data_IF_678670895426
#
_entry.id   IF_678670895426
#
_cell.length_a   1.000
_cell.length_b   1.000
_cell.length_c   1.000
_cell.angle_alpha   90.00
_cell.angle_beta   90.00
_cell.angle_gamma   90.00
#
_symmetry.space_group_name_H-M   'P 1'
#
loop_
_entity.id
_entity.type
_entity.pdbx_description
1 polymer ?
#
# COMPACT_ATOMS: atom_id res chain seq x y z
N UNK A 1 -68.11 -36.60 3.64
CA UNK A 1 -69.15 -35.84 3.50
C UNK A 1 -68.83 -34.54 3.74
N UNK A 2 -68.09 -33.50 2.90
CA UNK A 2 -68.75 -33.80 1.57
C UNK A 2 -69.18 -32.32 1.65
N UNK A 3 -69.09 -31.35 0.61
CA UNK A 3 -68.18 -31.21 -0.49
C UNK A 3 -68.34 -29.64 -1.20
N UNK A 4 -67.04 -29.81 -2.08
CA UNK A 4 -66.58 -28.80 -3.07
C UNK A 4 -67.13 -27.23 -3.16
N UNK A 5 -66.62 -26.45 -3.37
CA UNK A 5 -65.67 -25.85 -4.47
C UNK A 5 -65.76 -24.25 -4.59
N UNK A 6 -63.71 -24.12 -5.46
CA UNK A 6 -62.63 -24.29 -5.29
C UNK A 6 -62.06 -23.18 -5.26
N UNK A 7 -61.09 -22.49 -6.08
CA UNK A 7 -60.22 -22.01 -6.68
C UNK A 7 -58.91 -21.93 -6.64
N UNK A 8 -57.98 -23.40 -6.79
CA UNK A 8 -56.99 -23.26 -7.57
C UNK A 8 -55.44 -22.50 -7.68
N UNK A 9 -54.62 -22.51 -7.68
CA UNK A 9 -53.13 -23.79 -7.23
C UNK A 9 -51.96 -22.74 -7.51
N UNK A 10 -51.14 -23.29 -6.76
CA UNK A 10 -49.93 -24.12 -6.16
C UNK A 10 -49.39 -24.02 -7.56
N UNK A 11 -47.95 -24.01 -7.14
CA UNK A 11 -46.62 -23.79 -8.32
C UNK A 11 -46.35 -25.48 -8.18
N UNK A 12 -46.03 -26.07 -9.79
CA UNK A 12 -44.54 -26.37 -10.41
C UNK A 12 -44.36 -27.20 -11.71
N UNK A 13 -43.19 -27.46 -11.87
CA UNK A 13 -42.80 -28.10 -12.91
C UNK A 13 -42.93 -27.14 -14.68
N UNK A 14 -41.74 -27.35 -15.24
CA UNK A 14 -41.52 -26.98 -16.59
C UNK A 14 -40.37 -26.49 -17.24
N UNK A 15 -39.52 -27.52 -18.11
CA UNK A 15 -37.73 -27.56 -18.66
C UNK A 15 -38.00 -26.55 -20.02
N UNK A 16 -37.23 -25.96 -19.88
CA UNK A 16 -35.95 -26.24 -21.39
C UNK A 16 -36.37 -25.26 -22.11
N UNK A 17 -34.73 -24.24 -22.91
CA UNK A 17 -35.23 -24.00 -24.34
C UNK A 17 -35.72 -21.99 -23.89
N UNK A 18 -34.94 -21.15 -24.91
CA UNK A 18 -33.49 -21.44 -25.42
C UNK A 18 -33.27 -20.33 -25.81
N UNK A 19 -31.94 -19.03 -25.58
CA UNK A 19 -31.41 -18.22 -26.13
C UNK A 19 -29.95 -17.63 -26.34
N UNK A 20 -29.40 -18.35 -26.95
CA UNK A 20 -27.60 -17.95 -27.76
C UNK A 20 -27.45 -17.60 -28.89
N UNK A 21 -27.06 -16.44 -28.60
CA UNK A 21 -27.02 -15.59 -29.81
C UNK A 21 -25.51 -15.72 -30.32
N UNK A 22 -25.74 -15.73 -31.49
CA UNK A 22 -24.37 -16.38 -32.24
C UNK A 22 -23.60 -15.46 -32.95
N UNK A 23 -21.47 -15.46 -32.76
CA UNK A 23 -21.29 -14.93 -33.52
C UNK A 23 -21.27 -15.42 -35.15
N UNK A 24 -21.48 -14.31 -36.05
CA UNK A 24 -21.57 -14.90 -37.53
C UNK A 24 -20.16 -14.37 -38.14
N UNK A 25 -19.14 -15.20 -37.94
CA UNK A 25 -18.00 -14.96 -39.02
C UNK A 25 -18.58 -14.61 -40.10
N UNK A 26 -18.51 -13.74 -41.11
CA UNK A 26 -18.85 -13.35 -42.71
C UNK A 26 -17.48 -13.88 -43.24
N UNK A 27 -17.83 -14.84 -44.00
CA UNK A 27 -16.87 -15.61 -45.24
C UNK A 27 -17.73 -15.15 -46.49
N UNK A 28 -16.72 -14.37 -47.25
CA UNK A 28 -17.07 -14.05 -48.86
C UNK A 28 -16.71 -14.90 -49.92
N UNK A 29 -17.24 -15.71 -50.10
CA UNK A 29 -16.94 -16.51 -51.59
C UNK A 29 -17.44 -16.23 -52.45
N UNK A 30 -17.55 -15.47 -53.34
CA UNK A 30 -18.13 -15.21 -54.80
C UNK A 30 -17.06 -15.49 -55.92
N UNK A 31 -17.38 -15.79 -56.38
CA UNK A 31 -16.52 -16.15 -58.11
C UNK A 31 -17.95 -16.04 -59.72
N UNK A 32 -17.24 -15.67 -60.28
CA UNK A 32 -17.88 -15.97 -61.91
C UNK A 32 -18.85 -14.86 -62.52
N UNK A 33 -18.91 -13.96 -63.17
CA UNK A 33 -18.00 -13.84 -64.40
C UNK A 33 -17.94 -12.60 -65.43
N UNK A 34 -17.48 -12.54 -65.87
CA UNK A 34 -16.54 -11.56 -66.32
C UNK A 34 -17.40 -10.12 -67.26
N UNK A 35 -16.71 -9.22 -67.76
CA UNK A 35 -16.42 -8.89 -68.70
C UNK A 35 -15.47 -7.50 -68.75
N UNK A 36 -14.94 -6.85 -69.57
CA UNK A 36 -14.02 -5.26 -69.65
C UNK A 36 -14.70 -4.51 -70.59
N UNK A 37 -14.19 -2.96 -70.30
CA UNK A 37 -13.16 -2.76 -70.92
C UNK A 37 -11.92 -1.63 -69.88
N UNK A 38 -11.12 -1.24 -70.52
CA UNK A 38 -9.68 -0.23 -70.28
C UNK A 38 -10.24 0.81 -69.92
N UNK A 39 -9.82 1.71 -68.49
CA UNK A 39 -9.29 2.60 -69.04
C UNK A 39 -7.95 3.02 -67.77
N UNK A 40 -7.34 4.26 -67.74
CA UNK A 40 -5.86 4.42 -68.02
C UNK A 40 -5.49 4.86 -66.83
N UNK A 41 -3.91 4.81 -66.44
CA UNK A 41 -3.16 4.75 -65.08
C UNK A 41 -2.97 6.75 -65.19
N UNK A 42 -3.35 6.71 -64.33
CA UNK A 42 -2.59 8.59 -63.80
C UNK A 42 -2.24 7.99 -62.49
N UNK A 43 -1.09 8.99 -62.09
CA UNK A 43 -0.30 8.63 -60.81
C UNK A 43 -0.71 9.77 -59.72
N UNK A 44 -1.32 9.06 -58.41
CA UNK A 44 -1.22 9.79 -57.30
C UNK A 44 -0.15 9.92 -56.37
N UNK A 45 0.05 10.17 -55.68
CA UNK A 45 0.99 10.07 -54.39
C UNK A 45 1.22 9.30 -53.26
N UNK A 46 2.00 8.54 -53.14
CA UNK A 46 2.40 7.84 -52.15
C UNK A 46 2.46 8.59 -50.85
N UNK A 47 1.32 8.77 -50.13
CA UNK A 47 1.07 9.49 -48.42
C UNK A 47 2.07 8.52 -47.62
N UNK A 48 2.88 9.04 -47.16
CA UNK A 48 3.56 8.13 -46.26
C UNK A 48 2.66 8.04 -45.06
N UNK A 49 2.60 6.13 -44.86
CA UNK A 49 1.79 5.41 -44.16
C UNK A 49 2.29 5.46 -42.41
N UNK A 50 3.88 5.72 -42.58
CA UNK A 50 3.91 5.49 -40.80
C UNK A 50 4.34 6.71 -40.20
N UNK A 51 4.55 8.01 -40.83
CA UNK A 51 3.78 9.06 -40.23
C UNK A 51 2.63 9.35 -39.91
N UNK A 52 1.14 8.80 -40.96
CA UNK A 52 -0.23 8.44 -40.50
C UNK A 52 -0.26 7.74 -38.78
N UNK A 53 0.45 6.53 -38.86
CA UNK A 53 0.60 5.12 -37.93
C UNK A 53 1.29 5.97 -36.94
N UNK A 54 2.25 6.91 -36.46
CA UNK A 54 2.52 7.32 -35.37
C UNK A 54 1.92 8.37 -35.17
N UNK A 55 1.36 9.45 -35.86
CA UNK A 55 0.28 10.57 -35.26
C UNK A 55 -0.93 10.00 -34.81
N UNK A 56 -1.48 8.88 -35.31
CA UNK A 56 -2.95 8.01 -34.80
C UNK A 56 -2.40 7.41 -33.52
N UNK A 57 -1.44 6.69 -33.84
CA UNK A 57 -0.90 6.08 -31.93
C UNK A 57 -0.93 7.09 -31.41
N UNK A 58 -0.38 8.00 -31.10
CA UNK A 58 0.12 9.48 -30.45
C UNK A 58 -1.35 9.74 -29.97
N UNK A 59 -2.25 10.42 -30.58
CA UNK A 59 -3.45 10.65 -30.31
C UNK A 59 -4.35 9.51 -29.63
N UNK A 60 -4.51 8.10 -29.89
CA UNK A 60 -5.04 7.22 -29.52
C UNK A 60 -4.53 6.85 -28.01
N UNK A 61 -3.31 6.69 -27.79
CA UNK A 61 -2.64 7.07 -26.69
C UNK A 61 -2.98 8.02 -25.84
N UNK A 62 -2.87 9.33 -26.20
CA UNK A 62 -3.70 10.64 -25.63
C UNK A 62 -4.58 10.28 -24.74
N UNK A 63 -5.96 10.07 -26.21
CA UNK A 63 -7.35 9.85 -25.54
C UNK A 63 -7.66 8.57 -24.27
N UNK A 64 -6.30 7.89 -24.94
CA UNK A 64 -6.52 6.34 -23.81
C UNK A 64 -6.13 7.42 -22.34
N UNK A 65 -5.55 8.20 -22.32
CA UNK A 65 -4.84 8.78 -20.88
C UNK A 65 -5.60 9.62 -20.73
N UNK A 66 -6.39 10.09 -21.03
CA UNK A 66 -7.39 11.28 -20.78
C UNK A 66 -8.79 10.56 -20.08
N UNK A 67 -8.99 9.18 -21.35
CA UNK A 67 -10.26 8.12 -20.66
C UNK A 67 -10.05 7.56 -19.51
N UNK A 68 -8.51 7.20 -18.93
CA UNK A 68 -8.05 6.65 -17.97
C UNK A 68 -7.80 7.08 -16.63
N UNK A 69 -7.54 9.23 -16.78
CA UNK A 69 -7.57 10.15 -16.11
C UNK A 69 -9.18 10.44 -15.61
N UNK A 70 -9.64 10.16 -16.31
CA UNK A 70 -11.37 10.03 -16.07
C UNK A 70 -11.80 8.98 -14.93
N UNK A 71 -11.12 8.24 -14.67
CA UNK A 71 -11.50 6.34 -14.21
C UNK A 71 -10.76 7.05 -12.63
N UNK A 72 -9.83 7.75 -11.97
CA UNK A 72 -9.59 8.32 -11.03
C UNK A 72 -10.53 8.76 -10.16
N UNK A 73 -11.19 7.90 -9.43
CA UNK A 73 -12.18 8.40 -8.41
C UNK A 73 -11.61 9.20 -7.22
N UNK A 74 -11.92 10.43 -6.89
CA UNK A 74 -11.52 10.98 -5.91
C UNK A 74 -12.14 11.53 -4.65
N UNK A 75 -11.36 11.47 -3.50
CA UNK A 75 -12.34 11.73 -2.16
C UNK A 75 -12.89 13.25 -2.28
N UNK A 76 -13.96 13.92 -1.52
CA UNK A 76 -13.64 15.03 -1.46
C UNK A 76 -12.60 16.12 -0.78
N UNK A 77 -12.24 17.62 -0.98
CA UNK A 77 -11.53 18.16 -0.58
C UNK A 77 -11.50 18.52 0.64
N UNK A 78 -13.08 18.30 1.26
CA UNK A 78 -12.97 18.39 2.64
C UNK A 78 -12.72 17.16 3.30
N UNK A 79 -13.07 16.25 2.93
CA UNK A 79 -12.49 14.74 2.91
C UNK A 79 -11.27 14.50 3.13
N UNK A 80 -10.23 14.83 2.49
CA UNK A 80 -8.68 15.21 2.15
C UNK A 80 -8.27 16.11 3.62
N UNK A 81 -8.85 16.95 3.49
CA UNK A 81 -8.59 17.95 4.49
C UNK A 81 -8.54 17.15 5.87
N UNK A 82 -9.99 16.68 6.00
CA UNK A 82 -9.79 16.13 7.47
C UNK A 82 -9.52 14.54 7.80
N UNK A 83 -8.89 14.11 6.91
CA UNK A 83 -7.53 12.95 7.01
C UNK A 83 -6.13 13.99 7.30
N UNK A 84 -5.70 15.13 6.66
CA UNK A 84 -4.45 15.79 7.10
C UNK A 84 -4.85 16.21 8.78
N UNK A 85 -5.68 16.78 8.95
CA UNK A 85 -6.06 17.04 10.33
C UNK A 85 -5.72 16.08 11.38
N UNK A 86 -6.52 15.03 10.99
CA UNK A 86 -6.70 13.99 11.49
C UNK A 86 -4.81 13.40 11.98
N UNK A 87 -4.63 13.40 10.61
CA UNK A 87 -2.91 12.92 11.06
C UNK A 87 -1.91 14.10 11.62
N UNK A 88 -2.20 14.84 12.23
CA UNK A 88 -1.54 16.31 12.19
C UNK A 88 -1.93 16.01 14.07
N UNK A 89 -2.92 16.33 14.11
CA UNK A 89 -3.65 15.79 15.64
C UNK A 89 -3.07 14.24 16.45
N UNK A 90 -3.06 13.62 15.35
CA UNK A 90 -2.04 12.41 16.06
C UNK A 90 -0.76 12.39 16.30
N UNK A 91 0.35 13.31 15.02
CA UNK A 91 1.59 13.90 15.76
C UNK A 91 1.66 14.41 16.79
N UNK A 92 0.73 15.62 17.02
CA UNK A 92 0.69 16.28 18.54
C UNK A 92 0.14 15.11 19.73
N UNK A 93 -0.17 14.13 19.31
CA UNK A 93 -0.77 13.13 20.63
C UNK A 93 0.67 12.31 20.42
N UNK A 94 1.56 11.90 19.93
CA UNK A 94 2.87 11.63 20.15
C UNK A 94 3.71 12.55 21.36
N UNK A 95 3.81 13.79 20.86
CA UNK A 95 4.48 14.53 21.24
C UNK A 95 3.60 14.89 23.19
N UNK A 96 2.50 14.68 22.83
CA UNK A 96 1.66 14.73 24.23
C UNK A 96 2.15 13.66 25.37
N UNK A 97 2.53 12.27 24.92
CA UNK A 97 2.71 10.84 25.52
C UNK A 97 4.36 11.07 26.15
N UNK A 98 5.53 11.92 25.59
CA UNK A 98 6.32 12.22 26.33
C UNK A 98 5.56 12.43 28.14
N UNK A 99 6.89 11.94 28.60
CA UNK A 99 6.40 11.69 30.17
C UNK A 99 7.34 12.81 30.92
N UNK A 100 8.61 12.32 30.95
CA UNK A 100 9.52 13.51 31.36
C UNK A 100 10.44 14.21 30.74
N UNK A 101 11.31 14.39 30.41
CA UNK A 101 12.25 15.12 29.73
C UNK A 101 12.86 14.94 28.46
N UNK A 102 12.59 15.53 27.36
CA UNK A 102 12.88 15.52 25.91
C UNK A 102 14.90 15.50 26.31
N UNK A 103 15.61 14.46 25.86
CA UNK A 103 16.68 14.83 25.92
C UNK A 103 17.68 14.60 24.72
N UNK A 104 18.21 15.64 24.36
CA UNK A 104 18.92 15.49 23.09
C UNK A 104 20.03 14.12 23.14
N UNK A 105 20.43 13.26 22.14
CA UNK A 105 21.54 12.38 21.83
C UNK A 105 22.22 12.22 21.15
N UNK A 106 23.62 12.32 20.39
CA UNK A 106 24.32 12.36 19.38
C UNK A 106 24.72 11.06 19.26
N UNK A 107 24.38 10.44 17.83
CA UNK A 107 25.06 9.42 17.39
C UNK A 107 24.84 9.39 15.33
N UNK A 108 26.39 9.24 15.37
CA UNK A 108 27.22 8.63 13.83
C UNK A 108 27.04 10.39 13.11
N UNK A 109 26.58 11.18 13.85
CA UNK A 109 26.82 12.51 12.89
C UNK A 109 25.28 12.69 12.81
N UNK A 110 23.82 11.87 13.40
CA UNK A 110 22.34 12.56 13.67
C UNK A 110 22.22 12.70 14.86
N UNK A 111 21.54 13.39 15.07
CA UNK A 111 20.79 13.81 16.33
C UNK A 111 19.48 13.10 16.57
N UNK A 112 19.03 12.63 17.81
CA UNK A 112 18.10 12.05 18.19
C UNK A 112 17.57 12.36 19.42
N UNK A 113 16.34 12.15 19.47
CA UNK A 113 15.40 12.74 21.00
C UNK A 113 15.08 11.39 21.61
N UNK A 114 15.04 11.43 23.20
CA UNK A 114 13.98 10.28 23.58
C UNK A 114 14.14 10.91 25.45
N UNK A 115 12.93 10.73 25.20
CA UNK A 115 11.90 10.93 26.68
C UNK A 115 13.14 10.19 27.81
N UNK A 116 12.97 11.45 28.66
CA UNK A 116 14.31 10.47 29.79
C UNK A 116 13.43 10.54 30.97
N UNK A 117 12.48 9.55 31.84
CA UNK A 117 11.57 9.39 33.07
C UNK A 117 12.29 8.45 34.08
N UNK A 118 12.00 8.64 35.45
CA UNK A 118 12.10 7.31 36.14
C UNK A 118 10.88 6.45 36.60
N UNK A 119 10.75 5.21 37.04
CA UNK A 119 10.04 4.29 37.23
C UNK A 119 11.00 3.22 38.22
N UNK A 120 10.32 3.89 39.33
CA UNK A 120 10.71 3.93 40.45
C UNK A 120 11.86 4.46 41.08
N UNK A 121 13.34 3.50 41.47
CA UNK A 121 14.62 3.63 40.85
C UNK A 121 14.96 4.30 40.02
N UNK A 122 14.24 3.81 38.73
CA UNK A 122 15.43 3.40 37.13
C UNK A 122 15.07 4.60 36.73
N UNK A 123 15.97 5.00 35.92
CA UNK A 123 15.70 6.34 34.56
C UNK A 123 15.92 5.63 33.52
N UNK A 124 14.68 5.08 32.94
CA UNK A 124 14.34 5.09 31.48
C UNK A 124 14.54 5.62 30.28
N UNK A 125 15.08 5.38 29.27
CA UNK A 125 15.15 6.04 28.15
C UNK A 125 14.17 5.93 27.07
N UNK A 126 13.36 6.32 26.29
CA UNK A 126 12.39 6.24 25.34
C UNK A 126 12.28 6.61 23.76
N UNK A 127 12.48 6.55 22.78
CA UNK A 127 13.27 7.24 21.50
C UNK A 127 11.32 7.72 21.24
N UNK A 128 11.90 9.15 20.78
CA UNK A 128 11.01 9.87 20.32
C UNK A 128 10.68 10.40 18.86
N UNK A 129 12.41 10.23 18.44
CA UNK A 129 12.63 10.86 16.68
C UNK A 129 13.94 11.40 16.41
N UNK A 130 14.34 11.58 15.51
CA UNK A 130 15.62 12.21 14.59
C UNK A 130 15.21 13.32 14.67
N UNK A 131 16.28 14.64 15.04
CA UNK A 131 15.79 16.18 15.12
C UNK A 131 15.40 16.40 13.79
N UNK A 132 13.92 17.56 14.21
CA UNK A 132 13.80 18.31 12.92
C UNK A 132 12.73 19.21 13.70
N UNK A 133 13.03 20.10 13.03
CA UNK A 133 12.48 21.69 13.32
C UNK A 133 10.87 21.55 13.51
N UNK A 134 9.96 20.20 12.76
CA UNK A 134 9.07 19.83 12.94
C UNK A 134 8.48 19.27 14.69
N UNK A 135 9.96 18.69 14.88
CA UNK A 135 9.53 17.53 15.91
C UNK A 135 9.91 19.08 17.33
N UNK A 136 11.17 19.75 17.41
CA UNK A 136 11.42 20.91 18.20
C UNK A 136 10.31 21.79 18.33
N UNK A 137 9.29 22.09 17.35
CA UNK A 137 8.37 22.88 17.45
C UNK A 137 7.07 22.52 18.46
N UNK A 138 7.10 21.13 18.15
CA UNK A 138 6.20 20.34 18.89
C UNK A 138 6.58 20.00 20.40
N UNK A 139 7.60 19.66 20.51
CA UNK A 139 8.40 19.32 21.97
C UNK A 139 8.17 21.07 22.91
N UNK A 140 8.39 22.25 22.32
CA UNK A 140 7.82 23.56 23.18
C UNK A 140 6.64 23.71 23.58
N UNK A 141 5.71 23.12 22.65
CA UNK A 141 4.41 22.78 22.97
C UNK A 141 3.99 21.14 23.69
N UNK A 142 4.41 20.43 24.26
CA UNK A 142 4.28 19.22 25.17
C UNK A 142 3.11 19.77 26.59
N UNK A 143 3.52 21.23 26.72
CA UNK A 143 2.42 21.14 27.83
C UNK A 143 1.09 21.77 27.96
N UNK A 144 0.70 22.80 26.29
CA UNK A 144 -0.37 22.84 25.98
C UNK A 144 -1.33 21.22 25.00
N UNK A 145 -0.45 20.77 24.64
CA UNK A 145 -0.60 19.65 24.20
C UNK A 145 -1.34 18.44 25.42
N UNK A 146 -0.63 18.48 26.25
CA UNK A 146 -1.52 17.84 27.13
C UNK A 146 -2.78 18.08 27.87
N UNK A 147 -2.76 19.76 28.26
CA UNK A 147 -3.95 20.34 28.67
C UNK A 147 -4.93 20.79 27.98
N UNK A 148 -4.65 20.34 26.58
CA UNK A 148 -6.04 20.27 25.54
C UNK A 148 -6.56 18.72 25.36
N UNK A 149 -5.66 17.56 25.94
CA UNK A 149 -5.99 16.01 25.23
C UNK A 149 -6.86 15.65 24.84
N UNK A 150 -8.27 15.75 26.15
CA UNK A 150 -9.07 15.28 25.64
C UNK A 150 -10.27 16.09 24.50
N UNK A 151 -9.46 17.42 24.49
CA UNK A 151 -10.46 18.20 23.24
C UNK A 151 -9.93 17.34 21.91
N UNK A 152 -8.65 17.47 21.93
CA UNK A 152 -7.85 16.87 20.77
C UNK A 152 -8.17 15.62 20.47
N UNK A 153 -8.41 14.19 21.49
CA UNK A 153 -9.01 13.64 21.70
C UNK A 153 -10.57 12.83 20.90
N UNK A 154 -11.63 14.51 21.39
CA UNK A 154 -12.92 14.55 20.85
C UNK A 154 -12.83 14.51 19.40
N UNK A 155 -11.92 15.75 19.19
CA UNK A 155 -12.05 15.88 17.92
C UNK A 155 -11.57 14.80 16.99
N UNK A 156 -10.60 13.97 17.12
CA UNK A 156 -10.16 12.92 16.11
C UNK A 156 -10.94 12.10 16.30
N UNK A 157 -12.28 11.59 17.21
CA UNK A 157 -13.02 10.57 17.19
C UNK A 157 -14.10 11.55 16.68
N UNK A 158 -14.54 12.61 16.38
CA UNK A 158 -15.12 13.55 15.21
C UNK A 158 -15.00 13.32 13.59
N UNK A 159 -13.23 13.91 13.49
CA UNK A 159 -13.11 13.42 12.24
C UNK A 159 -13.11 12.09 11.55
N UNK A 160 -12.54 11.08 12.55
CA UNK A 160 -12.85 9.53 11.78
C UNK A 160 -14.46 9.23 11.27
N UNK A 161 -15.01 9.68 12.34
CA UNK A 161 -16.89 9.41 11.76
C UNK A 161 -17.00 10.79 10.27
N UNK A 162 -16.61 11.66 10.47
CA UNK A 162 -16.51 12.51 9.09
C UNK A 162 -15.96 12.04 7.61
N UNK A 163 -15.03 11.13 7.65
CA UNK A 163 -14.06 9.91 7.02
C UNK A 163 -15.13 9.11 6.58
N UNK A 164 -15.55 8.03 7.26
CA UNK A 164 -16.45 7.26 7.75
C UNK A 164 -17.84 7.28 6.76
N UNK A 165 -18.30 8.72 7.43
CA UNK A 165 -19.57 9.41 6.67
C UNK A 165 -19.00 9.57 4.60
N UNK A 166 -17.74 9.85 4.15
CA UNK A 166 -17.52 10.59 3.14
C UNK A 166 -16.83 9.27 2.22
N UNK A 167 -17.05 7.79 3.16
CA UNK A 167 -16.95 6.72 2.81
C UNK A 167 -15.57 6.49 2.27
N UNK A 168 -14.76 6.54 3.18
CA UNK A 168 -13.38 6.84 3.38
C UNK A 168 -12.75 5.18 3.56
N UNK A 169 -11.98 4.81 3.00
CA UNK A 169 -11.47 2.93 3.22
C UNK A 169 -10.92 3.03 4.51
N UNK A 170 -11.53 2.24 6.11
CA UNK A 170 -11.60 1.91 6.99
C UNK A 170 -11.22 0.45 6.66
N UNK A 171 -9.86 0.37 8.03
CA UNK A 171 -9.59 -0.80 8.18
C UNK A 171 -10.74 -1.84 9.06
N UNK A 172 -10.92 -3.03 9.09
CA UNK A 172 -12.06 -3.53 9.91
C UNK A 172 -11.33 -3.58 11.52
N UNK A 173 -12.25 -4.05 12.17
CA UNK A 173 -12.06 -4.09 13.72
C UNK A 173 -10.94 -5.13 14.38
N UNK A 174 -10.62 -6.09 13.06
CA UNK A 174 -8.83 -6.77 13.65
C UNK A 174 -8.12 -5.98 13.73
N UNK A 175 -7.57 -6.01 12.19
CA UNK A 175 -6.76 -4.93 11.89
C UNK A 175 -6.44 -3.46 12.48
N UNK A 176 -7.38 -2.98 12.97
CA UNK A 176 -7.64 -1.60 13.65
C UNK A 176 -7.41 -2.30 14.96
N UNK A 177 -7.82 -3.18 15.36
CA UNK A 177 -7.47 -3.35 16.58
C UNK A 177 -5.56 -3.89 17.10
N UNK A 178 -5.24 -4.44 16.12
CA UNK A 178 -3.78 -5.17 16.34
C UNK A 178 -2.43 -3.84 15.85
N UNK A 179 -2.78 -2.74 14.78
CA UNK A 179 -2.55 -1.93 15.13
C UNK A 179 -2.74 -0.77 15.66
N UNK A 180 -3.48 -0.54 16.32
CA UNK A 180 -3.76 0.18 17.67
C UNK A 180 -2.87 -0.44 18.41
N UNK A 181 -2.82 -1.60 19.25
CA UNK A 181 -1.76 -2.18 19.57
C UNK A 181 -0.72 -2.30 19.66
N UNK A 182 0.10 -2.78 18.32
CA UNK A 182 1.40 -2.25 17.98
C UNK A 182 1.73 -0.32 17.91
N UNK A 183 1.06 0.19 17.98
CA UNK A 183 0.94 1.96 17.67
C UNK A 183 1.87 1.66 19.68
N UNK A 184 0.75 1.44 20.53
CA UNK A 184 0.80 1.53 21.78
C UNK A 184 1.90 0.60 22.57
N UNK A 185 2.84 -0.08 21.89
CA UNK A 185 3.49 -0.99 22.04
C UNK A 185 5.18 -0.23 21.55
N UNK A 186 4.79 0.65 21.19
CA UNK A 186 5.80 1.65 20.25
C UNK A 186 6.22 0.81 18.73
N UNK A 187 5.98 0.33 18.16
CA UNK A 187 6.54 0.07 17.39
C UNK A 187 6.48 0.66 16.20
N UNK A 188 6.15 1.70 15.75
CA UNK A 188 6.06 2.67 14.90
C UNK A 188 7.20 3.25 15.13
N UNK A 189 6.98 3.84 16.49
CA UNK A 189 8.43 4.50 17.00
C UNK A 189 9.54 4.23 16.77
N UNK A 190 9.46 2.74 16.78
CA UNK A 190 10.75 2.29 16.53
C UNK A 190 11.78 1.40 15.00
N UNK A 191 10.57 2.68 14.39
CA UNK A 191 10.97 1.99 13.00
C UNK A 191 10.29 0.70 12.24
N UNK A 192 9.67 0.64 13.17
CA UNK A 192 8.54 -0.53 12.23
C UNK A 192 7.96 0.11 11.42
N UNK A 193 7.21 -0.59 10.30
CA UNK A 193 7.09 0.09 9.07
C UNK A 193 5.48 -1.08 8.52
N UNK A 194 4.55 -0.52 8.44
CA UNK A 194 3.72 -2.00 7.79
C UNK A 194 3.28 -1.48 6.15
N UNK A 195 3.81 -2.80 5.80
CA UNK A 195 4.12 -2.85 4.12
C UNK A 195 2.69 -3.63 3.41
N UNK A 196 2.95 -4.31 2.55
CA UNK A 196 1.93 -5.15 1.74
C UNK A 196 0.80 -4.45 1.71
N UNK A 197 -0.78 -5.40 1.43
CA UNK A 197 -1.91 -4.56 1.01
C UNK A 197 -2.32 -3.59 2.20
N UNK A 198 -2.11 -3.41 3.48
CA UNK A 198 -2.55 -2.31 4.26
C UNK A 198 -1.74 -0.95 4.25
N UNK A 199 -0.27 -1.47 3.69
CA UNK A 199 0.05 0.56 3.13
C UNK A 199 -0.34 0.86 1.95
N UNK A 200 -0.75 -0.08 1.34
CA UNK A 200 -1.12 0.18 -0.31
C UNK A 200 -2.80 0.52 0.04
N UNK A 201 -3.60 0.19 1.04
CA UNK A 201 -4.71 0.80 1.54
C UNK A 201 -4.96 1.84 2.03
N UNK A 202 -3.64 2.70 3.05
CA UNK A 202 -3.41 3.66 3.65
C UNK A 202 -3.14 4.67 2.54
N UNK A 203 -2.87 4.96 1.29
CA UNK A 203 -2.16 5.70 0.40
C UNK A 203 -3.53 6.13 0.19
N UNK A 204 -5.00 5.74 0.43
CA UNK A 204 -6.24 6.61 0.07
C UNK A 204 -6.14 7.48 0.69
N UNK A 205 -5.51 7.80 1.90
CA UNK A 205 -4.91 8.70 3.17
C UNK A 205 -4.69 10.00 2.53
N UNK A 206 -3.25 9.33 1.59
CA UNK A 206 -2.04 10.25 1.26
C UNK A 206 -2.38 10.68 -0.44
N UNK A 207 -2.79 10.57 -0.99
CA UNK A 207 -3.46 10.62 -2.31
C UNK A 207 -4.78 11.13 -2.69
N UNK A 208 -5.28 11.26 -1.44
CA UNK A 208 -6.98 11.75 -1.75
C UNK A 208 -7.99 11.04 -2.64
N UNK A 209 -7.29 10.11 -3.01
CA UNK A 209 -7.90 9.06 -4.16
C UNK A 209 -9.20 8.39 -3.58
N UNK A 210 -9.23 7.44 -4.32
CA UNK A 210 -10.60 6.13 -3.94
C UNK A 210 -10.60 4.96 -4.28
N UNK A 211 -10.39 4.23 -3.73
CA UNK A 211 -9.88 2.50 -4.05
C UNK A 211 -11.48 1.60 -4.57
N UNK A 212 -11.46 0.91 -5.70
CA UNK A 212 -12.48 0.14 -5.97
C UNK A 212 -12.71 -1.16 -4.91
N UNK A 213 -13.57 -1.44 -5.02
CA UNK A 213 -13.76 -3.52 -4.62
C UNK A 213 -12.48 -4.47 -4.86
N UNK A 214 -12.39 -4.51 -6.40
CA UNK A 214 -11.11 -5.09 -6.65
C UNK A 214 -9.78 -4.30 -6.68
N UNK A 215 -9.87 -3.15 -6.58
CA UNK A 215 -7.98 -2.94 -5.81
C UNK A 215 -8.25 -3.43 -4.60
N UNK A 216 -9.38 -3.55 -3.65
CA UNK A 216 -8.71 -3.69 -2.12
C UNK A 216 -9.02 -4.78 -1.93
N UNK A 217 -9.12 -5.95 -2.53
CA UNK A 217 -9.26 -7.38 -2.57
C UNK A 217 -8.85 -7.47 -1.33
N UNK A 218 -9.06 -8.29 -0.72
CA UNK A 218 -8.60 -8.04 1.10
C UNK A 218 -7.87 -9.19 1.40
N UNK A 219 -6.89 -8.67 1.88
CA UNK A 219 -5.90 -9.95 2.43
C UNK A 219 -6.25 -9.03 4.05
N UNK A 220 -6.33 -9.92 5.17
CA UNK A 220 -6.40 -9.78 6.39
C UNK A 220 -4.99 -9.59 7.03
N UNK A 221 -4.00 -10.04 6.63
CA UNK A 221 -2.25 -9.85 6.70
C UNK A 221 -2.01 -8.36 6.87
N UNK A 222 -0.71 -8.65 8.34
CA UNK A 222 -0.36 -7.40 8.42
C UNK A 222 0.99 -7.53 8.80
N UNK A 223 1.48 -7.37 7.59
CA UNK A 223 3.21 -7.52 7.20
C UNK A 223 3.73 -6.28 7.98
N UNK A 224 4.63 -6.06 8.97
CA UNK A 224 5.85 -5.28 9.80
C UNK A 224 7.13 -5.59 9.06
N UNK A 225 7.61 -4.45 8.83
CA UNK A 225 9.23 -4.18 8.28
C UNK A 225 9.66 -3.53 8.91
N UNK A 226 10.62 -4.04 9.33
CA UNK A 226 12.06 -2.80 10.03
C UNK A 226 13.60 -3.17 9.22
N UNK A 227 14.23 -2.35 9.44
CA UNK A 227 15.51 -2.28 9.63
C UNK A 227 16.81 -3.59 10.74
N UNK A 228 17.05 -4.02 10.96
CA UNK A 228 17.62 -4.83 12.21
C UNK A 228 18.82 -3.99 12.24
N UNK A 229 19.43 -2.82 12.02
CA UNK A 229 20.04 -2.11 12.13
C UNK A 229 20.07 -1.05 12.98
N UNK A 230 18.56 -0.50 12.22
CA UNK A 230 17.72 0.54 13.65
C UNK A 230 17.19 -0.01 14.68
N UNK A 231 16.94 -1.00 14.88
CA UNK A 231 16.56 -1.79 15.79
C UNK A 231 17.71 -2.43 17.03
N UNK A 232 19.11 -1.94 16.35
CA UNK A 232 20.11 -2.25 17.24
C UNK A 232 20.49 -0.63 17.89
N UNK A 233 20.77 0.01 16.76
CA UNK A 233 21.39 1.58 16.92
C UNK A 233 20.31 2.15 17.78
N UNK A 234 19.03 2.18 17.87
CA UNK A 234 18.09 2.64 18.94
C UNK A 234 18.50 2.40 20.19
N UNK A 235 18.67 1.77 21.15
CA UNK A 235 19.25 1.39 22.43
C UNK A 235 17.82 1.85 23.16
N UNK A 236 16.73 1.20 22.28
CA UNK A 236 15.55 1.26 22.94
C UNK A 236 14.41 0.49 22.43
N UNK A 237 13.28 -0.25 23.11
CA UNK A 237 12.75 -1.33 22.82
C UNK A 237 10.84 -1.36 23.48
N UNK A 238 10.42 -2.07 22.37
CA UNK A 238 8.88 -2.42 22.74
C UNK A 238 8.49 -2.03 24.19
N UNK A 239 7.56 -1.29 24.41
CA UNK A 239 7.01 -1.19 25.96
C UNK A 239 6.36 -2.61 26.09
N UNK A 240 5.68 -3.43 25.15
CA UNK A 240 5.40 -4.77 25.87
C UNK A 240 5.87 -6.09 25.24
N UNK A 241 5.84 -7.07 25.63
CA UNK A 241 6.49 -7.97 24.59
C UNK A 241 5.73 -8.13 23.44
N UNK A 242 5.82 -8.09 22.15
CA UNK A 242 4.74 -8.45 20.97
C UNK A 242 4.36 -9.64 20.65
N UNK A 243 4.90 -10.63 21.73
CA UNK A 243 4.51 -11.68 22.00
C UNK A 243 3.53 -12.35 23.12
N UNK A 244 3.21 -11.40 23.80
CA UNK A 244 2.06 -10.92 24.98
C UNK A 244 1.14 -10.38 24.29
N UNK A 245 1.36 -8.95 23.70
CA UNK A 245 0.24 -8.73 22.85
C UNK A 245 -0.27 -9.34 21.66
N UNK A 246 0.25 -10.17 21.00
CA UNK A 246 -0.21 -11.44 20.00
C UNK A 246 -0.99 -12.07 20.67
N UNK A 247 -0.64 -12.83 21.83
CA UNK A 247 -1.90 -13.55 22.46
C UNK A 247 -2.63 -13.08 22.81
N UNK A 248 -2.71 -12.09 23.38
CA UNK A 248 -4.05 -11.00 23.41
C UNK A 248 -4.81 -11.23 22.61
N UNK A 249 -4.30 -10.70 21.23
CA UNK A 249 -5.06 -10.55 20.23
C UNK A 249 -5.43 -12.56 19.50
N UNK A 250 -5.08 -13.49 20.91
CA UNK A 250 -5.21 -14.93 20.37
C UNK A 250 -4.49 -15.42 18.63
N UNK A 251 -3.57 -14.97 18.73
CA UNK A 251 -2.49 -15.59 17.97
C UNK A 251 -1.38 -16.34 18.47
N UNK A 252 -0.87 -17.09 17.69
CA UNK A 252 0.02 -18.23 18.13
C UNK A 252 1.24 -18.67 17.10
N UNK A 253 2.69 -18.69 17.22
CA UNK A 253 3.51 -18.75 16.24
C UNK A 253 2.94 -19.71 14.98
N UNK A 254 3.51 -19.30 13.89
CA UNK A 254 3.39 -20.12 12.91
C UNK A 254 4.10 -20.93 13.15
N UNK A 255 4.09 -22.49 12.46
CA UNK A 255 5.60 -23.39 12.02
C UNK A 255 6.11 -22.77 11.44
N UNK A 256 7.65 -23.11 11.93
CA UNK A 256 9.06 -22.35 11.28
C UNK A 256 9.85 -23.89 11.39
N UNK A 257 10.51 -23.68 9.98
CA UNK A 257 11.62 -24.61 9.65
C UNK A 257 12.94 -24.65 10.93
N UNK A 258 12.96 -23.38 11.29
CA UNK A 258 14.03 -22.81 12.55
C UNK A 258 13.43 -22.86 13.89
N UNK A 259 13.18 -23.97 14.93
CA UNK A 259 12.96 -23.86 16.03
C UNK A 259 12.74 -22.49 16.87
N UNK A 260 11.98 -22.24 17.04
CA UNK A 260 12.50 -20.64 18.49
C UNK A 260 12.48 -19.41 17.67
N UNK A 261 12.67 -19.70 16.39
CA UNK A 261 12.75 -18.33 15.31
C UNK A 261 11.03 -17.45 14.90
N UNK A 262 10.56 -17.63 15.79
CA UNK A 262 8.81 -16.93 15.18
C UNK A 262 8.98 -15.53 14.48
N UNK A 263 8.93 -15.71 12.95
CA UNK A 263 8.57 -14.66 12.60
C UNK A 263 7.06 -14.06 12.02
N UNK A 264 6.65 -15.04 11.92
CA UNK A 264 5.00 -15.48 11.44
C UNK A 264 4.14 -15.97 12.64
N UNK A 265 3.12 -15.40 12.84
CA UNK A 265 2.17 -15.58 13.80
C UNK A 265 0.64 -15.44 13.18
N UNK A 266 -0.24 -16.62 13.36
CA UNK A 266 -1.31 -16.98 12.90
C UNK A 266 -2.78 -16.73 13.82
N UNK A 267 -3.72 -16.35 13.49
CA UNK A 267 -4.99 -16.18 14.58
C UNK A 267 -5.69 -17.45 14.65
N UNK A 268 -5.83 -17.96 16.02
CA UNK A 268 -6.80 -19.27 16.20
C UNK A 268 -7.66 -19.04 15.64
N UNK A 269 -8.82 -17.52 15.80
CA UNK A 269 -9.82 -17.33 15.52
C UNK A 269 -10.19 -16.98 13.60
N UNK A 270 -8.94 -16.87 13.34
CA UNK A 270 -9.03 -16.96 11.79
C UNK A 270 -7.99 -17.07 10.90
N UNK A 271 -8.14 -16.79 9.47
CA UNK A 271 -7.05 -17.22 8.89
C UNK A 271 -6.00 -15.84 8.78
N UNK A 272 -6.14 -14.55 9.89
CA UNK A 272 -5.65 -13.51 9.43
C UNK A 272 -4.04 -13.75 9.94
N UNK A 273 -2.70 -13.44 9.25
CA UNK A 273 -1.47 -13.33 9.51
C UNK A 273 -0.49 -12.17 10.01
N UNK A 274 0.09 -12.44 10.65
CA UNK A 274 1.62 -11.17 10.75
C UNK A 274 2.70 -11.62 10.47
N UNK A 275 3.30 -11.06 10.00
CA UNK A 275 4.42 -11.07 9.01
C UNK A 275 5.26 -10.01 9.67
N UNK A 276 6.99 -10.66 10.33
CA UNK A 276 7.50 -9.76 10.59
C UNK A 276 8.65 -10.26 9.51
N UNK A 277 9.26 -8.93 9.17
CA UNK A 277 10.43 -8.58 7.49
C UNK A 277 11.20 -7.69 7.96
N UNK A 278 12.52 -7.97 7.29
CA UNK A 278 13.80 -7.03 6.85
C UNK A 278 14.38 -7.06 6.41
N UNK A 279 15.38 -6.54 5.73
CA UNK A 279 15.78 -5.84 4.16
C UNK A 279 17.09 -7.35 4.45
N UNK A 280 17.31 -8.30 3.31
CA UNK A 280 18.41 -8.81 3.31
C UNK A 280 19.32 -8.27 2.53
N UNK A 281 20.41 -8.21 2.94
CA UNK A 281 21.75 -7.90 2.19
C UNK A 281 22.35 -8.75 2.00
N UNK A 282 22.23 -10.27 2.14
CA UNK A 282 23.16 -11.62 2.03
C UNK A 282 22.80 -12.29 0.39
N UNK A 283 23.72 -13.29 0.39
CA UNK A 283 22.84 -13.62 -1.17
C UNK A 283 21.56 -14.75 -0.80
N UNK A 284 21.34 -15.82 0.16
CA UNK A 284 19.95 -16.08 0.24
C UNK A 284 19.31 -14.35 1.36
N UNK A 285 17.56 -15.35 1.54
CA UNK A 285 17.23 -14.84 2.30
C UNK A 285 16.45 -15.90 3.44
N UNK A 286 16.86 -15.10 4.68
CA UNK A 286 16.27 -16.40 5.82
C UNK A 286 16.41 -15.67 7.15
N UNK A 287 16.07 -15.98 8.26
CA UNK A 287 15.52 -15.21 9.68
C UNK A 287 16.47 -14.43 10.37
N UNK A 288 16.36 -13.24 10.38
CA UNK A 288 17.18 -12.15 11.23
C UNK A 288 16.30 -11.74 12.60
N UNK A 289 17.07 -11.53 13.62
CA UNK A 289 16.92 -10.72 14.92
C UNK A 289 16.26 -9.47 14.85
N UNK A 290 15.11 -8.87 15.04
CA UNK A 290 14.82 -7.85 15.67
C UNK A 290 14.71 -7.36 17.20
N UNK A 291 15.85 -6.77 17.55
CA UNK A 291 16.36 -6.91 19.13
C UNK A 291 15.21 -5.53 19.76
N UNK A 292 14.81 -4.13 18.94
CA UNK A 292 14.01 -3.56 19.32
C UNK A 292 12.52 -3.51 19.20
N UNK A 293 12.23 -4.89 18.84
CA UNK A 293 11.23 -5.38 18.55
C UNK A 293 11.04 -7.34 19.29
N UNK A 294 11.65 -7.45 19.89
CA UNK A 294 11.31 -8.69 20.64
C UNK A 294 11.43 -10.37 19.77
N UNK A 295 11.00 -10.14 18.43
CA UNK A 295 10.86 -11.07 17.67
C UNK A 295 11.97 -11.16 16.46
N UNK A 296 12.34 -12.56 15.71
CA UNK A 296 12.45 -12.86 14.34
C UNK A 296 11.74 -11.77 13.45
N UNK A 297 12.38 -11.77 12.20
CA UNK A 297 11.84 -11.49 10.92
C UNK A 297 12.40 -12.48 9.93
N UNK A 298 11.70 -12.87 8.72
CA UNK A 298 12.31 -12.85 7.53
C UNK A 298 12.67 -11.81 6.44
N UNK A 299 13.72 -12.06 6.29
CA UNK A 299 14.50 -11.35 5.41
C UNK A 299 14.42 -11.10 4.39
N UNK A 300 14.21 -10.27 3.36
CA UNK A 300 13.83 -10.17 1.49
C UNK A 300 14.44 -9.26 0.96
N UNK A 301 15.35 -9.61 0.00
CA UNK A 301 15.75 -8.57 -1.07
C UNK A 301 14.93 -7.58 -1.31
N UNK A 302 15.54 -6.33 -1.88
CA UNK A 302 14.97 -4.85 -2.48
C UNK A 302 13.91 -4.35 -1.39
N UNK A 303 13.71 -4.91 -0.22
CA UNK A 303 12.78 -4.21 1.24
C UNK A 303 13.36 -3.03 1.57
N UNK A 304 14.83 -2.94 1.53
CA UNK A 304 15.44 -1.98 1.93
C UNK A 304 15.37 -0.34 0.94
N UNK A 305 14.82 -0.70 -0.35
CA UNK A 305 14.11 0.68 -1.17
C UNK A 305 12.85 0.90 -0.44
N UNK A 306 12.07 -0.23 -0.39
CA UNK A 306 10.89 0.45 0.19
C UNK A 306 10.81 0.97 1.66
N UNK A 307 12.02 0.26 2.67
CA UNK A 307 11.84 1.37 3.92
C UNK A 307 12.86 2.12 3.91
N UNK A 308 13.09 2.77 2.66
CA UNK A 308 13.83 4.12 2.64
C UNK A 308 12.91 5.29 3.09
N UNK A 309 13.12 6.35 3.73
CA UNK A 309 12.65 7.05 4.42
C UNK A 309 11.01 7.19 4.53
N UNK A 310 10.61 6.59 5.33
CA UNK A 310 9.07 6.07 5.47
C UNK A 310 8.46 6.92 6.15
N UNK A 311 7.21 7.63 5.62
CA UNK A 311 6.04 8.39 5.93
C UNK A 311 4.95 7.48 6.95
N UNK A 312 4.26 8.85 8.02
CA UNK A 312 3.57 8.29 8.96
C UNK A 312 2.50 8.75 8.31
N UNK A 313 0.98 7.83 8.34
CA UNK A 313 -0.16 7.83 8.30
C UNK A 313 -1.10 7.46 9.16
N UNK A 314 -2.75 7.75 8.98
CA UNK A 314 -3.61 7.93 9.74
C UNK A 314 -4.04 6.74 9.42
N UNK A 315 -4.66 5.73 10.24
CA UNK A 315 -5.81 4.83 10.17
C UNK A 315 -7.09 5.25 11.17
N UNK A 316 -7.84 4.88 10.17
CA UNK A 316 -8.98 5.58 10.74
C UNK A 316 -10.29 4.19 11.71
N UNK A 317 -9.34 3.94 12.53
CA UNK A 317 -9.75 3.51 13.95
C UNK A 317 -10.03 4.14 15.36
N UNK A 318 -11.22 3.47 15.98
CA UNK A 318 -11.35 4.46 17.23
C UNK A 318 -11.23 5.61 16.88
N UNK A 319 -10.36 6.71 17.95
CA UNK A 319 -10.04 8.03 17.73
C UNK A 319 -8.54 8.06 17.06
N UNK A 320 -8.41 7.42 15.92
CA UNK A 320 -7.12 7.55 15.12
C UNK A 320 -6.03 6.58 15.73
N UNK A 321 -5.37 5.74 14.71
CA UNK A 321 -4.04 5.32 14.93
C UNK A 321 -2.86 5.88 14.10
N UNK A 322 -1.73 6.02 14.01
CA UNK A 322 -0.84 6.69 13.74
C UNK A 322 0.49 5.08 13.54
N UNK A 323 0.31 5.23 12.53
CA UNK A 323 1.26 4.30 11.91
C UNK A 323 2.52 4.57 11.00
N UNK A 324 3.75 4.03 10.84
CA UNK A 324 4.71 4.37 9.68
C UNK A 324 4.50 3.25 8.08
N UNK A 325 4.33 3.82 7.08
CA UNK A 325 4.15 3.34 5.67
C UNK A 325 5.39 3.35 4.58
N UNK A 326 5.54 2.83 3.89
CA UNK A 326 6.82 3.48 2.85
C UNK A 326 5.88 4.63 2.13
N UNK A 327 6.61 5.69 1.12
CA UNK A 327 6.23 6.17 0.41
C UNK A 327 5.50 5.58 -1.27
N UNK A 328 4.18 6.13 -1.13
CA UNK A 328 3.48 5.39 -2.61
C UNK A 328 4.43 5.46 -3.77
N UNK A 329 5.71 6.06 -3.93
CA UNK A 329 6.23 5.94 -5.23
C UNK A 329 7.09 4.96 -5.08
N UNK A 330 7.83 5.00 -3.90
CA UNK A 330 8.81 3.76 -3.42
C UNK A 330 7.64 2.51 -3.77
N UNK A 331 6.69 2.12 -3.18
CA UNK A 331 5.94 1.30 -3.50
C UNK A 331 5.33 1.09 -4.60
N UNK A 332 4.92 1.72 -4.99
CA UNK A 332 4.65 1.55 -6.88
C UNK A 332 6.20 0.73 -7.71
N UNK A 333 7.02 1.39 -7.42
CA UNK A 333 8.43 0.70 -8.17
C UNK A 333 9.19 -0.26 -7.49
N UNK A 334 9.11 -0.37 -6.09
CA UNK A 334 9.00 -1.72 -5.51
C UNK A 334 8.05 -2.90 -5.92
N UNK A 335 6.59 -2.62 -6.24
CA UNK A 335 5.87 -3.98 -6.80
C UNK A 335 6.38 -3.99 -8.14
N UNK A 336 6.69 -3.10 -9.20
CA UNK A 336 7.28 -3.46 -10.28
C UNK A 336 8.15 -4.67 -10.40
N UNK A 337 9.75 -5.05 -9.26
CA UNK A 337 10.76 -5.53 -9.16
C UNK A 337 9.95 -6.64 -8.32
N UNK A 338 9.31 -6.74 -7.67
CA UNK A 338 8.60 -8.04 -6.98
C UNK A 338 7.17 -8.67 -7.58
N UNK A 339 6.85 -7.95 -8.65
CA UNK A 339 6.11 -8.72 -9.63
C UNK A 339 6.99 -9.41 -10.72
N UNK A 340 8.29 -9.14 -11.16
CA UNK A 340 8.98 -10.29 -11.50
C UNK A 340 9.23 -11.13 -11.07
N UNK A 341 9.76 -10.94 -9.68
CA UNK A 341 10.13 -12.16 -8.57
C UNK A 341 9.33 -13.48 -8.51
N UNK A 342 8.07 -13.00 -9.04
CA UNK A 342 6.93 -13.94 -8.74
C UNK A 342 6.21 -14.24 -9.58
N UNK A 343 6.97 -14.11 -11.40
CA UNK A 343 6.52 -14.42 -12.22
C UNK A 343 5.81 -15.48 -12.59
N UNK A 344 6.68 -16.86 -11.95
CA UNK A 344 6.90 -18.12 -12.21
C UNK A 344 6.19 -18.93 -11.02
N UNK A 345 5.63 -19.90 -10.93
CA UNK A 345 4.94 -21.00 -10.18
C UNK A 345 4.23 -20.19 -9.35
N UNK A 346 3.54 -20.77 -7.61
CA UNK A 346 2.11 -20.59 -7.02
C UNK A 346 2.13 -18.90 -6.97
N UNK A 347 3.08 -18.20 -6.34
CA UNK A 347 2.90 -16.88 -6.51
C UNK A 347 2.56 -15.88 -7.56
N UNK A 348 2.35 -16.39 -8.58
CA UNK A 348 1.79 -16.24 -10.24
C UNK A 348 0.57 -14.92 -10.11
N UNK A 349 -0.43 -15.43 -9.16
CA UNK A 349 -1.29 -14.28 -8.87
C UNK A 349 -1.46 -13.26 -7.96
N UNK A 350 -0.06 -13.75 -7.53
CA UNK A 350 0.44 -12.45 -6.40
C UNK A 350 1.22 -11.46 -7.30
N UNK A 351 1.85 -12.21 -8.15
CA UNK A 351 2.36 -11.63 -9.17
C UNK A 351 1.52 -10.45 -9.80
N UNK A 352 0.49 -10.83 -10.34
CA UNK A 352 -1.02 -10.06 -11.31
C UNK A 352 -1.03 -8.93 -9.92
N UNK A 353 -1.44 -9.54 -8.68
CA UNK A 353 -2.16 -8.01 -7.54
C UNK A 353 -0.37 -6.97 -8.16
N UNK A 354 0.21 -7.79 -7.67
CA UNK A 354 1.79 -6.25 -7.55
C UNK A 354 1.59 -5.82 -8.68
N UNK A 355 1.14 -5.71 -9.49
CA UNK A 355 1.59 -5.48 -11.21
C UNK A 355 0.37 -4.37 -11.14
N UNK A 356 -1.31 -4.69 -10.73
CA UNK A 356 -2.18 -3.95 -10.30
C UNK A 356 -2.72 -2.91 -9.62
N UNK A 357 -1.32 -2.88 -8.41
CA UNK A 357 -1.29 -2.06 -7.43
C UNK A 357 -0.01 -1.20 -7.95
N UNK A 358 0.90 -1.84 -8.73
CA UNK A 358 1.75 -0.46 -9.03
C UNK A 358 0.83 0.51 -10.23
N UNK A 359 0.36 -0.41 -11.51
CA UNK A 359 -0.28 0.63 -12.22
C UNK A 359 -1.81 1.24 -11.82
N UNK A 360 -2.22 0.97 -10.90
CA UNK A 360 -3.00 2.59 -9.94
C UNK A 360 -1.81 3.27 -9.54
N UNK A 361 -0.85 3.02 -8.81
CA UNK A 361 -0.02 4.04 -8.22
C UNK A 361 0.39 4.71 -8.90
N UNK A 362 1.02 4.24 -10.11
CA UNK A 362 2.24 4.84 -11.19
C UNK A 362 0.87 5.81 -12.19
N UNK A 363 -0.50 5.35 -11.83
CA UNK A 363 -1.46 6.32 -12.96
C UNK A 363 -1.46 7.83 -11.84
N UNK A 364 -2.03 7.50 -10.95
CA UNK A 364 -1.94 8.33 -10.05
C UNK A 364 -0.84 9.45 -9.72
N UNK A 365 -0.01 8.69 -9.55
CA UNK A 365 1.55 9.65 -9.16
C UNK A 365 2.02 10.78 -10.68
N UNK A 366 1.83 9.51 -11.99
CA UNK A 366 2.34 10.65 -12.68
C UNK A 366 1.46 11.65 -13.11
N UNK A 367 0.03 11.37 -12.56
CA UNK A 367 -0.59 13.06 -12.16
C UNK A 367 -0.25 14.15 -11.10
N UNK A 368 -0.35 13.36 -9.81
CA UNK A 368 -0.33 14.37 -8.79
C UNK A 368 1.37 14.77 -8.21
N UNK A 369 2.28 13.65 -8.84
CA UNK A 369 3.66 14.13 -8.03
C UNK A 369 4.50 13.39 -8.91
N UNK A 370 5.16 14.16 -10.27
CA UNK A 370 5.27 13.12 -11.21
C UNK A 370 6.71 13.34 -11.06
N UNK A 371 7.50 14.35 -10.00
CA UNK A 371 8.73 14.35 -9.95
C UNK A 371 9.38 13.11 -8.37
N UNK A 372 8.05 13.00 -7.84
CA UNK A 372 8.77 12.25 -6.64
C UNK A 372 9.06 10.98 -7.35
N UNK A 373 7.86 10.24 -8.22
CA UNK A 373 7.74 8.94 -9.08
C UNK A 373 8.94 8.82 -9.60
N UNK A 374 9.57 10.05 -10.21
CA UNK A 374 10.95 10.30 -11.38
C UNK A 374 12.04 9.72 -10.51
N UNK A 375 11.94 10.78 -9.13
CA UNK A 375 13.11 10.38 -8.23
C UNK A 375 13.29 9.02 -7.72
N UNK A 376 12.24 8.55 -7.32
CA UNK A 376 12.41 6.96 -7.22
C UNK A 376 12.32 6.05 -8.23
N UNK A 377 11.92 5.90 -9.30
CA UNK A 377 12.40 5.32 -10.35
C UNK A 377 13.82 5.58 -10.66
N UNK A 378 14.50 6.97 -10.84
CA UNK A 378 15.76 7.07 -11.03
C UNK A 378 16.59 6.05 -9.85
N UNK A 379 16.30 6.54 -8.32
CA UNK A 379 17.04 5.35 -7.44
C UNK A 379 17.13 3.79 -7.65
N UNK A 380 15.66 3.32 -8.38
CA UNK A 380 15.90 2.11 -8.49
C UNK A 380 16.92 1.58 -9.36
N UNK A 381 16.49 2.29 -10.67
CA UNK A 381 17.66 1.99 -11.95
C UNK A 381 18.69 2.15 -11.42
N UNK A 382 19.34 3.35 -10.76
CA UNK A 382 20.80 3.32 -9.78
C UNK A 382 21.13 2.13 -9.55
N UNK A 383 20.62 1.34 -8.43
CA UNK A 383 20.76 0.36 -7.68
C UNK A 383 21.00 -0.84 -8.81
N UNK A 384 21.82 -0.96 -10.10
CA UNK A 384 22.72 -1.87 -10.81
C UNK A 384 21.45 -2.37 -11.94
N UNK A 385 22.06 -3.20 -13.04
CA UNK A 385 21.70 -3.75 -13.77
C UNK A 385 20.33 -4.96 -13.51
N UNK A 386 20.77 -6.11 -12.49
CA UNK A 386 19.23 -6.41 -12.26
C UNK A 386 18.50 -6.00 -11.24
N UNK A 387 18.35 -4.82 -11.15
CA UNK A 387 16.98 -3.73 -10.57
C UNK A 387 16.40 -2.87 -12.09
N UNK A 388 16.93 -2.81 -13.17
CA UNK A 388 16.78 -2.24 -14.83
C UNK A 388 16.04 -3.21 -15.73
N UNK A 389 17.19 -4.82 -15.01
CA UNK A 389 16.28 -5.99 -16.16
C UNK A 389 14.68 -6.09 -15.26
N UNK A 390 14.45 -6.20 -14.11
CA UNK A 390 13.18 -6.55 -13.50
C UNK A 390 12.03 -5.30 -13.86
N UNK A 391 12.29 -4.37 -13.52
CA UNK A 391 11.34 -3.36 -14.10
C UNK A 391 11.22 -3.19 -15.67
N UNK A 392 12.12 -3.82 -16.18
CA UNK A 392 11.95 -3.72 -17.29
C UNK A 392 10.70 -4.93 -18.17
N UNK A 393 11.44 -6.16 -17.34
CA UNK A 393 10.29 -6.97 -17.52
C UNK A 393 8.77 -7.50 -17.13
N UNK A 394 8.91 -6.49 -16.31
CA UNK A 394 7.03 -5.87 -15.80
C UNK A 394 6.67 -5.00 -16.85
N UNK A 395 7.21 -3.96 -17.07
CA UNK A 395 6.70 -2.78 -18.38
C UNK A 395 6.87 -3.69 -19.58
N UNK A 396 7.28 -4.43 -20.16
CA UNK A 396 7.33 -5.15 -21.16
C UNK A 396 5.51 -5.96 -21.13
N UNK A 397 5.32 -6.13 -20.00
CA UNK A 397 4.10 -7.07 -20.02
C UNK A 397 2.70 -6.27 -19.58
N UNK A 398 3.38 -4.80 -19.65
CA UNK A 398 1.94 -3.70 -19.16
C UNK A 398 2.23 -2.31 -19.86
N UNK A 399 1.30 -2.35 -21.52
CA UNK A 399 1.64 -0.97 -21.72
C UNK A 399 1.49 0.30 -21.04
N UNK A 400 0.22 -0.23 -20.31
CA UNK A 400 -0.25 1.08 -19.46
C UNK A 400 1.60 1.79 -18.87
N UNK A 401 2.02 0.94 -17.95
CA UNK A 401 3.07 1.07 -17.18
C UNK A 401 3.90 1.32 -18.20
N UNK A 402 4.00 0.91 -19.23
CA UNK A 402 4.82 1.52 -20.22
C UNK A 402 4.52 2.96 -21.37
N UNK A 403 3.49 2.90 -20.87
CA UNK A 403 3.08 4.56 -21.40
C UNK A 403 3.71 5.94 -20.36
N UNK A 404 3.44 5.17 -19.11
CA UNK A 404 3.21 6.12 -17.61
C UNK A 404 4.64 6.55 -17.68
N UNK A 405 5.41 5.22 -17.53
CA UNK A 405 7.15 5.59 -16.87
C UNK A 405 7.75 5.60 -18.45
N UNK A 406 7.12 5.75 -19.42
CA UNK A 406 8.09 5.41 -20.98
C UNK A 406 9.00 7.30 -21.71
N UNK A 407 8.36 7.76 -20.72
CA UNK A 407 8.74 9.07 -20.70
C UNK A 407 9.42 9.67 -19.55
N UNK A 408 9.63 9.20 -18.70
CA UNK A 408 10.32 9.18 -17.10
C UNK A 408 11.97 8.15 -17.15
N UNK A 409 11.62 7.56 -18.84
CA UNK A 409 13.14 6.80 -18.74
C UNK A 409 13.86 6.55 -19.79
N UNK A 410 13.75 8.16 -20.49
CA UNK A 410 14.64 8.86 -21.03
C UNK A 410 15.41 10.26 -21.19
#
# INVERSE_FOLDING_TARGET
MDDLHDIRQVVLFGQSRESSTMIRTISCRGRLAGTSPKYALVGSRRYDVQRLSFSLNMGYVQQRHFLLSIMITRHSPLAHSAYHDLLSSLHDEVAAEIRGTPTRIDRNGRVYWYDTYRVGSDVKKTYIGEDSEELRLRMQRIKALRDDRDNRRRNRARLVRLLRAERFLGVDAATGSILHAFASAGVFRLGGTVVGTQAFRLYEGELGVRFTLDQTAQTNDVDIASFERLSIALDDSVSAPLESVLKDFSFEPAPTMDPGKTWRWKQTRSETLVEFLTPSFAEEEGLRPLPALGVHAQSLHHLNYLLAEPMLAAVTYRDGVLVQIPRPERFAIHKLIVADRRRDGPDSLKSIKDRLQAEFLIEVLATDRPDDLREALEDALARGKRWRDRIAATLERSPPLQAALGDMMR
#
